data_IF_279748454216
#
_entry.id   IF_279748454216
#
_cell.length_a   1.000
_cell.length_b   1.000
_cell.length_c   1.000
_cell.angle_alpha   90.00
_cell.angle_beta   90.00
_cell.angle_gamma   90.00
#
_symmetry.space_group_name_H-M   'P 1'
#
loop_
_entity.id
_entity.type
_entity.pdbx_description
1 polymer ?
#
# COMPACT_ATOMS: atom_id res chain seq x y z
N UNK A 1 -15.30 -5.35 7.20
CA UNK A 1 -14.56 -6.20 5.92
C UNK A 1 -12.82 -5.67 6.27
N UNK A 2 -11.90 -6.75 5.92
CA UNK A 2 -10.94 -6.24 6.29
C UNK A 2 -10.06 -6.75 4.58
N UNK A 3 -9.03 -5.42 4.59
CA UNK A 3 -8.73 -5.71 2.90
C UNK A 3 -7.51 -5.59 3.03
N UNK A 4 -6.67 -6.62 2.75
CA UNK A 4 -5.22 -7.25 2.65
C UNK A 4 -4.32 -5.87 1.41
N UNK A 5 -3.29 -5.18 1.79
CA UNK A 5 -2.57 -4.35 1.31
C UNK A 5 -1.40 -5.16 1.27
N UNK A 6 -0.59 -4.77 -0.22
CA UNK A 6 0.89 -5.09 -0.64
C UNK A 6 1.94 -3.99 -0.49
N UNK A 7 2.83 -3.97 0.05
CA UNK A 7 3.88 -2.69 0.00
C UNK A 7 4.98 -3.12 -0.60
N UNK A 8 5.66 -2.87 -1.64
CA UNK A 8 6.31 -3.25 -2.28
C UNK A 8 8.36 -1.63 -2.24
N UNK A 9 8.76 -2.68 -1.50
CA UNK A 9 9.96 -1.35 -1.77
C UNK A 9 10.40 -1.18 -2.82
N UNK A 10 10.78 0.12 -2.68
CA UNK A 10 10.98 1.58 -4.24
C UNK A 10 12.54 1.07 -4.21
N UNK A 11 13.22 0.76 -3.19
CA UNK A 11 14.45 0.36 -3.23
C UNK A 11 15.18 -0.87 -3.62
N UNK A 12 14.20 -2.00 -3.03
CA UNK A 12 14.72 -3.16 -3.35
C UNK A 12 13.28 -4.53 -4.96
N UNK A 13 12.59 -3.98 -4.81
CA UNK A 13 11.14 -4.48 -5.24
C UNK A 13 10.53 -5.07 -4.44
N UNK A 14 10.81 -5.85 -3.13
CA UNK A 14 10.54 -7.12 -2.40
C UNK A 14 9.14 -6.00 -1.76
N UNK A 15 8.16 -7.39 -2.11
CA UNK A 15 6.89 -7.41 -1.79
C UNK A 15 6.57 -8.05 -0.58
N UNK A 16 5.69 -7.16 0.32
CA UNK A 16 5.39 -7.67 1.42
C UNK A 16 4.23 -7.67 1.87
N UNK A 17 3.32 -8.67 2.10
CA UNK A 17 1.71 -8.92 2.56
C UNK A 17 1.26 -8.39 4.00
N UNK A 18 0.64 -7.77 3.55
CA UNK A 18 -0.34 -7.52 5.11
C UNK A 18 -1.96 -8.28 5.00
N UNK A 19 -2.19 -8.61 6.13
CA UNK A 19 -3.96 -8.99 6.10
C UNK A 19 -4.66 -7.62 6.09
N UNK A 20 -4.20 -6.41 5.95
CA UNK A 20 -4.74 -5.20 6.27
C UNK A 20 -4.05 -4.06 6.70
N UNK A 21 -4.84 -2.73 6.33
CA UNK A 21 -4.17 -1.81 6.67
C UNK A 21 -3.26 -1.15 8.06
N UNK A 22 -3.99 -1.98 9.13
CA UNK A 22 -3.94 -1.65 10.63
C UNK A 22 -2.54 -2.26 10.68
N UNK A 23 -2.23 -3.83 9.81
CA UNK A 23 -1.35 -4.97 9.89
C UNK A 23 -0.25 -3.98 9.89
N UNK A 24 -0.38 -3.24 8.36
CA UNK A 24 0.94 -2.63 7.42
C UNK A 24 1.51 -1.15 8.49
N UNK A 25 0.52 -0.86 9.13
CA UNK A 25 0.72 0.35 9.49
C UNK A 25 1.36 -0.02 10.91
N UNK A 26 1.32 -0.90 11.69
CA UNK A 26 2.07 -1.56 12.64
C UNK A 26 2.89 -2.53 12.46
N UNK A 27 3.54 -2.50 11.42
CA UNK A 27 4.96 -3.33 11.03
C UNK A 27 5.87 -1.83 10.68
N UNK A 28 4.93 -0.70 10.31
CA UNK A 28 6.29 0.74 9.97
C UNK A 28 5.99 1.31 11.55
N UNK A 29 5.62 1.08 12.39
CA UNK A 29 5.43 1.25 13.61
C UNK A 29 6.39 0.48 14.48
N UNK A 30 6.30 -0.84 14.13
CA UNK A 30 7.28 -1.22 15.06
C UNK A 30 8.95 -1.19 14.47
N UNK A 31 9.17 -1.16 13.59
CA UNK A 31 10.41 -0.88 12.56
C UNK A 31 10.76 0.25 12.66
N UNK A 32 10.14 1.47 13.13
CA UNK A 32 10.61 2.92 13.65
C UNK A 32 10.27 4.07 12.25
N UNK A 33 9.41 3.33 11.29
CA UNK A 33 9.00 4.12 10.10
C UNK A 33 8.28 5.45 10.28
N UNK A 34 7.23 5.36 11.19
CA UNK A 34 6.11 5.84 11.52
C UNK A 34 6.18 5.81 13.30
N UNK A 35 5.95 7.24 13.68
CA UNK A 35 5.44 7.37 15.23
C UNK A 35 3.99 7.39 15.44
N UNK A 36 2.89 7.03 14.22
CA UNK A 36 1.54 7.11 14.39
C UNK A 36 1.13 6.08 13.43
N UNK A 37 0.45 5.26 14.08
CA UNK A 37 -0.48 3.80 13.39
C UNK A 37 -1.53 4.44 12.90
N UNK A 38 -2.38 5.31 13.17
CA UNK A 38 -3.38 6.32 12.42
C UNK A 38 -3.05 6.92 11.35
N UNK A 39 -1.56 7.71 11.40
CA UNK A 39 -1.37 8.45 10.24
C UNK A 39 -0.93 7.40 9.49
N UNK A 40 0.17 6.56 9.68
CA UNK A 40 0.50 5.44 8.81
C UNK A 40 -0.66 4.77 7.49
N UNK A 41 -1.79 4.50 8.63
CA UNK A 41 -2.89 3.96 7.83
C UNK A 41 -3.34 4.84 6.33
N UNK A 42 -3.38 6.28 6.82
CA UNK A 42 -4.21 7.01 5.84
C UNK A 42 -3.47 7.27 4.95
N UNK A 43 -1.70 7.79 5.24
CA UNK A 43 -0.53 7.63 3.74
C UNK A 43 -0.87 6.62 3.27
N UNK A 44 -0.98 5.11 3.72
CA UNK A 44 -1.06 3.79 2.96
C UNK A 44 -2.23 4.15 2.23
N UNK A 45 -3.38 4.24 2.56
CA UNK A 45 -4.79 4.59 1.79
C UNK A 45 -4.48 5.59 0.89
N UNK A 46 -4.06 6.67 0.87
CA UNK A 46 -3.35 7.52 0.03
C UNK A 46 -2.83 6.62 -1.07
N UNK A 47 -1.79 6.16 -0.69
CA UNK A 47 -0.92 5.44 -1.98
C UNK A 47 -1.55 4.50 -2.60
N UNK A 48 -2.59 3.62 -1.89
CA UNK A 48 -3.06 2.65 -2.50
C UNK A 48 -4.71 3.41 -3.56
N UNK A 49 -4.87 4.51 -2.99
CA UNK A 49 -6.01 5.31 -3.83
C UNK A 49 -5.36 6.13 -4.79
N UNK A 50 -3.98 5.98 -4.93
CA UNK A 50 -3.39 7.20 -6.08
C UNK A 50 -3.60 8.42 -6.03
N UNK A 51 -3.29 8.97 -4.39
CA UNK A 51 -3.21 10.18 -3.97
C UNK A 51 -1.96 10.39 -3.75
N UNK A 52 -1.17 9.21 -3.27
CA UNK A 52 0.52 9.56 -2.96
C UNK A 52 1.16 8.87 -4.20
N UNK A 53 2.57 9.10 -4.44
CA UNK A 53 3.09 7.98 -5.01
C UNK A 53 3.83 7.08 -4.63
N UNK A 54 4.52 7.32 -3.36
CA UNK A 54 4.87 6.15 -1.88
C UNK A 54 4.79 7.20 -0.65
N UNK A 55 4.85 5.92 0.50
CA UNK A 55 4.98 6.24 1.48
C UNK A 55 5.53 5.18 2.18
N UNK A 56 6.74 5.76 3.12
CA UNK A 56 7.84 5.13 3.99
C UNK A 56 8.72 4.62 3.04
N UNK A 57 8.85 4.71 1.73
CA UNK A 57 10.01 4.37 1.08
C UNK A 57 9.13 2.85 0.61
N UNK A 58 7.87 3.00 0.26
CA UNK A 58 6.86 1.60 -0.54
C UNK A 58 6.01 1.57 -1.35
N UNK A 59 5.73 1.31 -1.95
CA UNK A 59 4.48 1.35 -3.01
C UNK A 59 3.17 0.85 -2.24
N UNK A 60 2.03 0.74 -2.24
CA UNK A 60 1.65 0.29 -1.97
C UNK A 60 0.09 0.62 -2.43
N UNK A 61 -0.58 -1.25 -2.44
CA UNK A 61 -1.68 -1.50 -3.36
C UNK A 61 -2.36 -2.56 -2.68
N UNK A 62 -3.77 -2.20 -3.23
CA UNK A 62 -4.89 -2.76 -2.74
C UNK A 62 -4.74 -4.69 -3.59
N UNK A 63 -4.54 -5.45 -3.67
CA UNK A 63 -4.19 -6.74 -4.59
C UNK A 63 -5.73 -7.09 -5.23
N UNK A 64 -7.18 -6.82 -4.42
CA UNK A 64 -7.99 -7.27 -4.61
C UNK A 64 -8.95 -5.84 -5.50
N UNK A 65 -7.97 -4.96 -5.46
CA UNK A 65 -8.80 -3.65 -6.42
C UNK A 65 -8.10 -3.80 -7.78
N UNK A 66 -7.40 -4.45 -7.86
CA UNK A 66 -6.49 -4.23 -9.09
C UNK A 66 -6.72 -4.65 -9.85
N UNK A 67 -6.83 -4.05 -10.33
CA UNK A 67 -7.49 -3.78 -11.14
C UNK A 67 -7.91 -3.32 -11.91
N UNK A 68 -7.68 -3.36 -12.15
CA UNK A 68 -8.37 -2.74 -13.17
C UNK A 68 -9.10 -2.05 -13.42
N UNK A 69 -8.69 -2.08 -13.09
CA UNK A 69 -9.24 -1.55 -13.90
C UNK A 69 -9.15 -0.50 -14.06
N UNK A 70 -8.51 -0.26 -14.23
CA UNK A 70 -8.03 0.12 -14.39
C UNK A 70 -7.52 0.20 -15.77
N UNK A 71 -7.37 0.21 -15.63
CA UNK A 71 -6.90 -0.32 -15.46
C UNK A 71 -6.93 -0.44 -16.59
N UNK A 72 -7.22 -0.52 -16.29
CA UNK A 72 -7.29 -1.09 -17.45
C UNK A 72 -6.85 -0.67 -17.63
N UNK A 73 -6.77 -0.48 -18.06
CA UNK A 73 -7.31 -1.03 -18.53
C UNK A 73 -6.66 -0.57 -18.99
N UNK A 74 -5.84 -0.29 -19.16
CA UNK A 74 -5.95 -0.45 -18.96
C UNK A 74 -5.27 -0.62 -20.19
N UNK A 75 -5.23 -0.47 -20.20
CA UNK A 75 -5.06 -1.52 -20.66
C UNK A 75 -4.99 -1.81 -21.31
N UNK A 76 -4.92 -1.28 -21.75
CA UNK A 76 -5.12 -1.96 -21.78
C UNK A 76 -4.66 -1.86 -22.57
N UNK A 77 -4.28 -1.43 -22.85
CA UNK A 77 -4.53 -1.87 -22.80
C UNK A 77 -4.57 -1.77 -22.82
N UNK A 78 -3.93 -0.91 -22.76
CA UNK A 78 -4.35 -2.02 -22.60
C UNK A 78 -4.69 -1.94 -22.68
#
# INVERSE_FOLDING_TARGET
MITPVVGISAQTGERLRFGSLLEAAEYLFIHGETSSVVAAQLIISQVCNGHRRTGFGYYWEFPHRGRPMTLETRRKRG
#
